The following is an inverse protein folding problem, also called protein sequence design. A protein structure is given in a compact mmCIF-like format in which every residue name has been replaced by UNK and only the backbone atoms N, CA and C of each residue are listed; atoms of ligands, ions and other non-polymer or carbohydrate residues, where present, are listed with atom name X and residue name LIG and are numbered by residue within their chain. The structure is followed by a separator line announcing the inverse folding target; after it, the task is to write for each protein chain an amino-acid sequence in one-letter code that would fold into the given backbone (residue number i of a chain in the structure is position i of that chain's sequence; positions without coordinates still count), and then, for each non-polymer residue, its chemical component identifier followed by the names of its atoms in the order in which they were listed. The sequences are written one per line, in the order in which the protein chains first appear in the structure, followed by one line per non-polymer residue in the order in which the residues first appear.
data_IF_894633867196
#
_entry.id   IF_894633867196
#
_cell.length_a   1.000
_cell.length_b   1.000
_cell.length_c   1.000
_cell.angle_alpha   90.00
_cell.angle_beta   90.00
_cell.angle_gamma   90.00
#
_symmetry.space_group_name_H-M   'P 1'
#
loop_
_entity.id
_entity.type
_entity.pdbx_description
1 polymer ?
#
# COMPACT_ATOMS: atom_id res chain seq x y z
N UNK A 1 7.64 28.88 20.92
CA UNK A 1 8.16 28.07 22.02
C UNK A 1 8.74 27.21 21.25
N UNK A 2 10.27 27.00 21.70
CA UNK A 2 10.50 25.63 21.06
C UNK A 2 10.94 24.63 22.36
N UNK A 3 10.13 23.87 22.45
CA UNK A 3 9.76 22.71 23.24
C UNK A 3 11.20 21.70 23.54
N UNK A 4 11.52 21.72 24.61
CA UNK A 4 12.90 21.20 24.89
C UNK A 4 12.82 19.69 24.58
N UNK A 5 14.36 19.02 24.28
CA UNK A 5 14.36 17.67 23.89
C UNK A 5 13.68 17.03 25.04
N UNK A 6 13.93 17.55 26.17
CA UNK A 6 13.37 16.84 27.58
C UNK A 6 11.88 16.95 27.68
N UNK A 7 11.31 17.50 27.62
CA UNK A 7 9.56 17.90 27.45
C UNK A 7 8.90 16.97 26.55
N UNK A 8 10.09 16.69 25.07
CA UNK A 8 9.35 16.27 23.99
C UNK A 8 9.48 14.86 24.11
N UNK A 9 10.66 13.98 25.24
CA UNK A 9 10.92 12.92 25.29
C UNK A 9 9.75 12.30 26.56
N UNK A 10 9.24 13.58 27.66
CA UNK A 10 8.20 13.15 28.13
C UNK A 10 6.48 12.80 27.70
N UNK A 11 6.15 13.93 26.82
CA UNK A 11 5.20 13.76 26.17
C UNK A 11 4.49 12.35 24.96
N UNK A 12 6.36 11.75 24.70
CA UNK A 12 5.94 10.79 23.90
C UNK A 12 6.19 9.51 24.79
N UNK A 13 6.79 9.53 25.84
CA UNK A 13 7.01 8.68 26.80
C UNK A 13 5.56 8.53 27.49
N UNK A 14 5.02 9.39 27.49
CA UNK A 14 3.65 9.45 28.02
C UNK A 14 2.89 8.95 26.90
N UNK A 15 2.77 9.03 25.47
CA UNK A 15 2.22 8.66 24.67
C UNK A 15 2.26 7.41 24.59
N UNK A 16 3.38 6.38 24.35
CA UNK A 16 3.91 4.84 24.41
C UNK A 16 3.59 4.51 25.67
N UNK A 17 3.61 5.03 26.97
CA UNK A 17 2.69 4.20 28.18
C UNK A 17 1.24 4.52 28.54
N UNK A 18 1.06 5.47 27.49
CA UNK A 18 -0.51 5.49 27.36
C UNK A 18 -0.90 4.18 26.97
N UNK A 19 -0.40 4.07 25.19
CA UNK A 19 -1.07 2.81 24.14
C UNK A 19 -0.20 1.55 24.72
N UNK A 20 1.07 1.35 25.01
CA UNK A 20 2.00 0.43 25.05
C UNK A 20 1.90 0.37 26.96
N UNK A 21 1.43 -0.57 27.85
CA UNK A 21 1.83 -0.49 28.74
C UNK A 21 3.16 -1.06 29.41
N UNK A 22 3.81 -0.81 30.32
CA UNK A 22 5.45 -1.16 30.52
C UNK A 22 5.18 -2.86 30.44
N UNK A 23 4.48 -3.32 31.07
CA UNK A 23 4.08 -4.75 31.51
C UNK A 23 3.82 -5.23 29.55
N UNK A 24 3.11 -4.84 28.53
CA UNK A 24 3.17 -5.15 27.43
C UNK A 24 4.40 -4.89 26.31
N UNK A 25 5.24 -3.73 27.11
CA UNK A 25 6.73 -3.77 25.97
C UNK A 25 7.57 -4.32 26.60
N UNK A 26 7.22 -4.90 27.70
CA UNK A 26 8.66 -6.08 28.38
C UNK A 26 7.96 -7.64 27.72
N UNK A 27 6.55 -7.84 27.71
CA UNK A 27 6.15 -9.07 27.09
C UNK A 27 6.43 -9.11 25.46
N UNK A 28 6.06 -8.20 24.74
CA UNK A 28 6.62 -8.38 23.13
C UNK A 28 7.84 -8.45 23.34
N UNK A 29 9.18 -7.53 23.98
CA UNK A 29 10.36 -7.59 23.99
C UNK A 29 10.66 -9.32 24.46
N UNK A 30 10.21 -9.65 24.88
CA UNK A 30 10.30 -11.02 25.51
C UNK A 30 10.11 -11.88 24.75
N UNK A 31 9.22 -11.82 23.71
CA UNK A 31 8.37 -12.83 22.38
C UNK A 31 9.26 -12.73 21.61
N UNK A 32 9.97 -11.32 21.10
CA UNK A 32 11.17 -11.45 20.01
C UNK A 32 12.20 -11.84 20.61
N UNK A 33 12.58 -12.21 21.68
CA UNK A 33 13.58 -12.78 22.44
C UNK A 33 14.58 -12.07 22.17
N UNK A 34 14.66 -10.17 22.33
CA UNK A 34 15.39 -8.74 22.69
C UNK A 34 15.43 -8.82 24.51
N UNK A 35 14.41 -9.02 25.15
CA UNK A 35 15.05 -9.36 26.53
C UNK A 35 14.86 -10.93 26.89
N UNK A 36 16.14 -11.59 27.14
CA UNK A 36 16.13 -13.31 27.80
C UNK A 36 16.05 -13.18 29.11
N UNK A 37 16.61 -11.94 29.62
CA UNK A 37 17.37 -12.30 31.24
C UNK A 37 16.65 -10.65 31.50
N UNK A 38 16.58 -10.33 32.96
CA UNK A 38 16.14 -8.90 33.35
C UNK A 38 18.10 -8.45 33.30
N UNK A 39 17.29 -6.86 33.00
CA UNK A 39 19.01 -6.41 32.62
C UNK A 39 18.44 -4.67 33.46
N UNK A 40 19.51 -3.71 33.84
CA UNK A 40 19.42 -2.98 33.92
C UNK A 40 19.21 -1.92 32.68
N UNK A 41 19.46 -2.40 31.11
CA UNK A 41 19.27 -1.68 30.27
C UNK A 41 18.18 -2.61 29.39
N UNK A 42 16.39 -1.96 29.61
CA UNK A 42 15.17 -2.59 28.94
C UNK A 42 14.84 -1.86 27.22
N UNK A 43 13.92 -2.92 26.90
CA UNK A 43 13.34 -2.32 25.95
C UNK A 43 12.91 -0.65 25.41
N UNK A 44 12.31 -0.33 26.61
CA UNK A 44 11.90 1.54 26.76
C UNK A 44 13.19 2.03 26.45
N UNK A 45 14.36 1.40 26.84
CA UNK A 45 15.36 2.39 26.63
C UNK A 45 15.81 2.25 25.47
N UNK A 46 15.70 1.13 24.77
CA UNK A 46 15.62 1.05 23.28
C UNK A 46 15.12 1.92 22.31
N UNK A 47 14.12 1.90 23.23
CA UNK A 47 13.18 2.69 22.27
C UNK A 47 13.41 4.31 22.22
N UNK A 48 13.70 4.60 23.21
CA UNK A 48 14.04 5.95 23.63
C UNK A 48 15.02 6.51 22.75
N UNK A 49 16.10 5.62 22.80
CA UNK A 49 17.22 5.77 22.15
C UNK A 49 17.50 6.27 20.34
N UNK A 50 16.40 5.05 20.00
CA UNK A 50 15.88 5.13 18.58
C UNK A 50 15.51 6.36 18.06
N UNK A 51 14.39 6.40 18.88
CA UNK A 51 13.61 7.40 18.59
C UNK A 51 13.66 8.97 18.66
N UNK A 52 14.38 9.13 19.87
CA UNK A 52 14.45 10.16 20.47
C UNK A 52 16.06 10.73 20.41
N UNK A 53 16.76 10.27 21.46
CA UNK A 53 17.72 10.66 21.87
C UNK A 53 18.85 10.72 20.64
N UNK A 54 18.54 10.45 19.40
CA UNK A 54 19.47 10.72 18.62
C UNK A 54 18.58 10.80 17.01
N UNK A 55 18.42 12.20 16.85
CA UNK A 55 18.27 12.63 15.41
C UNK A 55 19.14 12.34 14.78
N UNK A 56 20.48 11.39 14.52
CA UNK A 56 21.03 10.48 13.47
C UNK A 56 21.64 9.01 14.51
N UNK A 57 20.68 8.44 14.62
CA UNK A 57 21.36 7.04 15.63
C UNK A 57 22.43 6.23 14.79
N UNK A 58 22.73 6.38 13.47
CA UNK A 58 23.56 5.78 12.30
C UNK A 58 24.86 6.81 12.03
N UNK A 59 24.66 7.79 12.70
CA UNK A 59 26.12 8.67 13.04
C UNK A 59 26.68 9.22 14.03
N UNK A 60 25.91 9.06 15.26
CA UNK A 60 26.31 9.39 16.46
C UNK A 60 27.29 8.19 17.01
N UNK A 61 28.79 8.41 17.82
CA UNK A 61 29.26 7.44 18.34
C UNK A 61 28.60 6.46 19.52
N UNK A 62 28.53 5.44 19.72
CA UNK A 62 28.36 4.62 20.68
C UNK A 62 28.68 5.44 21.89
N UNK A 63 29.85 5.53 22.04
CA UNK A 63 30.01 6.25 23.43
C UNK A 63 28.84 7.20 23.66
N UNK A 64 28.86 8.40 22.88
CA UNK A 64 27.92 9.74 22.84
C UNK A 64 26.50 8.83 22.99
N UNK A 65 25.85 7.87 22.15
CA UNK A 65 24.70 7.50 22.39
C UNK A 65 24.65 6.86 23.74
N UNK A 66 25.61 5.86 24.52
CA UNK A 66 25.76 5.40 26.34
C UNK A 66 25.85 6.75 26.74
N UNK A 67 26.31 7.79 26.51
CA UNK A 67 26.65 9.04 27.67
C UNK A 67 24.93 9.66 27.51
N UNK A 68 24.21 10.04 26.42
CA UNK A 68 23.21 10.22 26.34
C UNK A 68 22.20 9.77 26.74
N UNK A 69 21.99 8.34 26.42
CA UNK A 69 21.30 7.20 27.52
C UNK A 69 21.00 7.71 29.24
N UNK A 70 22.11 7.41 29.32
CA UNK A 70 22.71 7.68 30.84
C UNK A 70 21.88 8.87 31.24
N UNK A 71 22.44 9.90 30.70
CA UNK A 71 21.77 11.20 31.08
C UNK A 71 20.36 11.43 31.17
N UNK A 72 19.52 11.26 30.08
CA UNK A 72 17.75 10.59 29.83
C UNK A 72 17.46 9.87 30.67
N UNK A 73 18.38 8.45 31.26
CA UNK A 73 17.28 7.33 31.51
C UNK A 73 17.69 6.63 32.81
N UNK A 74 19.20 7.20 33.44
CA UNK A 74 20.03 7.01 33.97
C UNK A 74 20.44 5.50 34.56
N UNK A 75 20.36 5.01 32.85
CA UNK A 75 20.63 3.47 32.71
C UNK A 75 22.11 3.78 32.04
N UNK A 76 23.07 3.16 32.95
CA UNK A 76 24.39 3.04 32.46
C UNK A 76 24.52 1.81 31.11
N UNK A 77 25.51 1.77 30.43
CA UNK A 77 25.64 0.86 29.48
C UNK A 77 26.86 1.44 29.07
N UNK A 78 27.57 0.38 28.59
CA UNK A 78 29.14 0.24 28.16
C UNK A 78 29.01 0.77 26.39
N UNK A 79 29.41 1.26 25.85
CA UNK A 79 29.43 1.26 24.13
C UNK A 79 29.44 -0.13 23.51
N UNK A 80 30.11 -1.27 24.16
CA UNK A 80 30.52 -2.18 23.13
C UNK A 80 28.77 -3.12 23.89
N UNK A 81 28.25 -3.11 25.05
CA UNK A 81 27.05 -3.53 25.39
C UNK A 81 25.83 -2.74 25.00
N UNK A 82 26.04 -1.46 24.43
CA UNK A 82 24.71 -0.92 23.70
C UNK A 82 25.22 -1.25 21.86
N UNK A 83 26.32 -1.77 21.65
CA UNK A 83 25.99 -2.56 20.27
C UNK A 83 25.55 -3.86 20.14
N UNK A 84 26.36 -4.42 21.17
CA UNK A 84 25.72 -5.40 21.25
C UNK A 84 23.71 -6.27 21.24
N UNK A 85 23.31 -4.91 21.42
CA UNK A 85 21.59 -4.78 21.70
C UNK A 85 21.39 -4.17 20.18
N UNK A 86 22.31 -3.32 19.34
CA UNK A 86 21.75 -3.75 17.67
C UNK A 86 21.81 -4.74 17.32
N UNK A 87 20.75 -5.14 17.26
CA UNK A 87 20.92 -6.82 16.33
C UNK A 87 18.96 -7.01 15.75
N UNK A 88 18.87 -8.28 15.32
CA UNK A 88 17.86 -8.49 15.08
C UNK A 88 16.67 -8.17 15.56
N UNK A 89 16.99 -8.90 17.14
CA UNK A 89 15.63 -8.98 17.65
C UNK A 89 14.99 -7.30 18.01
N UNK A 90 16.17 -6.84 18.26
CA UNK A 90 16.15 -5.29 18.33
C UNK A 90 15.51 -4.71 17.13
N UNK A 91 15.61 -4.92 15.52
CA UNK A 91 14.58 -5.27 14.90
C UNK A 91 12.97 -5.29 14.73
N UNK A 92 12.78 -6.30 15.17
CA UNK A 92 11.65 -7.53 15.82
C UNK A 92 10.85 -6.55 16.41
N UNK A 93 11.73 -6.07 17.57
CA UNK A 93 11.04 -5.47 18.98
C UNK A 93 10.47 -4.03 18.21
N UNK A 94 11.08 -2.96 17.11
CA UNK A 94 10.49 -1.76 16.99
C UNK A 94 10.14 -2.01 15.82
N UNK A 95 9.73 -3.27 14.85
CA UNK A 95 8.21 -3.53 14.06
C UNK A 95 7.23 -3.90 14.29
N UNK A 96 7.54 -4.63 15.96
CA UNK A 96 6.32 -5.04 16.18
C UNK A 96 5.60 -3.47 17.15
N UNK A 97 6.37 -2.84 17.64
CA UNK A 97 5.76 -1.63 18.62
C UNK A 97 5.15 -0.99 17.35
N UNK A 98 5.85 -0.52 16.46
CA UNK A 98 5.17 0.20 14.96
C UNK A 98 3.87 -0.42 14.71
N UNK A 99 3.58 -1.94 14.56
CA UNK A 99 2.70 -2.21 14.07
C UNK A 99 1.57 -2.14 15.25
N UNK A 100 1.53 -2.24 16.93
CA UNK A 100 0.73 -2.22 17.61
C UNK A 100 0.45 -0.59 17.96
N UNK A 101 1.18 0.40 17.77
CA UNK A 101 1.07 1.76 18.04
C UNK A 101 -0.14 2.25 16.23
N UNK A 102 0.44 1.86 15.43
CA UNK A 102 -0.60 1.94 14.27
C UNK A 102 -2.14 1.21 14.74
N UNK A 103 -2.00 0.21 15.03
CA UNK A 103 -3.12 -0.51 15.30
C UNK A 103 -4.10 -0.04 16.39
N UNK A 104 -3.63 0.65 17.46
CA UNK A 104 -4.73 1.68 18.84
C UNK A 104 -4.63 2.33 17.92
N UNK A 105 -3.85 3.49 17.42
CA UNK A 105 -4.30 5.08 16.62
C UNK A 105 -5.91 4.77 16.00
N UNK A 106 -5.52 3.83 14.53
CA UNK A 106 -6.99 3.50 13.92
C UNK A 106 -7.80 2.94 15.12
N UNK A 107 -8.00 1.90 15.85
CA UNK A 107 -9.42 1.34 16.30
C UNK A 107 -9.60 1.98 17.45
N UNK A 108 -9.51 3.34 17.83
CA UNK A 108 -9.83 4.64 18.56
C UNK A 108 -10.42 5.11 17.85
N UNK A 109 -10.87 4.88 16.34
CA UNK A 109 -12.00 5.32 15.65
C UNK A 109 -12.83 4.44 15.54
N UNK A 110 -14.49 4.80 15.79
CA UNK A 110 -15.66 3.74 16.04
C UNK A 110 -15.67 2.83 14.80
N UNK A 111 -16.38 1.69 14.77
CA UNK A 111 -16.42 1.31 13.54
C UNK A 111 -17.88 1.61 12.44
N UNK A 112 -17.34 1.90 11.11
CA UNK A 112 -18.06 2.53 10.23
C UNK A 112 -19.42 1.79 10.46
N UNK A 113 -20.18 2.24 10.92
CA UNK A 113 -22.11 1.74 10.65
C UNK A 113 -22.03 2.41 8.97
N UNK A 114 -22.29 1.14 8.03
CA UNK A 114 -21.90 1.54 6.96
C UNK A 114 -23.25 0.71 6.44
N UNK A 115 -24.31 0.97 5.52
CA UNK A 115 -25.82 0.06 4.68
C UNK A 115 -24.95 -1.14 4.16
N UNK A 116 -23.32 -1.06 3.48
CA UNK A 116 -22.51 -1.74 3.26
C UNK A 116 -22.10 -2.99 3.70
N UNK A 117 -21.98 -2.85 5.55
CA UNK A 117 -21.96 -4.07 6.02
C UNK A 117 -22.23 -5.24 5.77
N UNK A 118 -23.66 -5.43 5.02
CA UNK A 118 -24.62 -6.35 4.95
C UNK A 118 -23.81 -6.97 3.97
N UNK A 119 -23.72 -6.75 3.01
CA UNK A 119 -22.64 -7.08 1.59
C UNK A 119 -20.97 -7.70 1.85
N UNK A 120 -20.06 -5.93 2.19
CA UNK A 120 -18.33 -6.24 2.79
C UNK A 120 -18.60 -6.62 4.14
N UNK A 121 -17.84 -7.58 4.53
CA UNK A 121 -17.57 -7.97 5.73
C UNK A 121 -16.28 -7.24 6.20
N UNK A 122 -15.78 -7.00 5.30
CA UNK A 122 -14.13 -6.19 5.35
C UNK A 122 -14.05 -5.87 3.99
N UNK A 123 -13.24 -4.25 4.11
CA UNK A 123 -12.56 -3.51 3.04
C UNK A 123 -11.88 -2.97 3.48
N UNK A 124 -10.42 -4.53 2.14
CA UNK A 124 -9.41 -4.40 2.63
C UNK A 124 -8.63 -2.82 1.83
N UNK A 125 -7.84 -1.97 2.00
CA UNK A 125 -7.01 -1.18 1.54
C UNK A 125 -5.82 -1.43 1.74
N UNK A 126 -5.11 -1.86 0.67
CA UNK A 126 -3.30 -2.18 0.84
C UNK A 126 -2.77 -1.12 -0.35
N UNK A 127 -1.91 -0.40 0.35
CA UNK A 127 -1.31 0.72 -0.40
C UNK A 127 0.47 0.68 0.06
N UNK A 128 1.27 1.17 -0.11
CA UNK A 128 2.81 1.33 0.24
C UNK A 128 3.60 2.89 0.52
N UNK A 129 4.44 2.60 1.13
CA UNK A 129 5.04 4.19 1.25
C UNK A 129 6.48 3.74 1.35
N UNK A 130 7.42 5.10 0.78
CA UNK A 130 8.94 4.27 0.61
C UNK A 130 9.53 5.83 1.16
N UNK A 131 11.06 5.48 1.84
CA UNK A 131 11.09 6.46 2.05
C UNK A 131 13.20 5.89 1.71
N UNK A 132 13.86 7.08 1.26
CA UNK A 132 15.72 6.71 1.14
C UNK A 132 16.07 6.80 2.12
N UNK A 133 16.97 6.09 1.73
CA UNK A 133 18.08 5.45 3.07
C UNK A 133 19.34 6.03 2.51
N UNK A 134 20.61 6.56 3.29
CA UNK A 134 21.97 6.03 2.97
C UNK A 134 22.67 5.62 2.15
N UNK A 135 23.59 5.55 1.09
CA UNK A 135 23.67 4.33 0.25
C UNK A 135 24.81 3.24 1.12
N UNK A 136 25.12 3.29 1.59
CA UNK A 136 25.88 2.46 2.93
C UNK A 136 24.49 1.70 3.29
N UNK A 137 23.49 2.00 3.40
CA UNK A 137 22.55 0.96 3.03
C UNK A 137 22.22 -0.03 2.44
N UNK A 138 22.24 0.36 0.93
CA UNK A 138 22.13 -0.40 -0.42
C UNK A 138 21.79 -2.06 -0.16
N UNK A 139 23.19 -2.65 0.50
CA UNK A 139 23.16 -4.10 0.48
C UNK A 139 22.20 -4.84 1.26
N UNK A 140 21.13 -4.21 2.18
CA UNK A 140 20.56 -5.04 3.16
C UNK A 140 18.83 -4.14 2.34
N UNK A 141 18.86 -2.87 2.02
CA UNK A 141 17.66 -1.97 1.98
C UNK A 141 18.15 -1.60 0.42
N UNK A 142 17.89 -2.39 -0.57
CA UNK A 142 18.15 -1.96 -1.96
C UNK A 142 17.21 -0.86 -2.88
N UNK A 143 17.59 -0.08 -3.44
CA UNK A 143 16.58 1.15 -3.99
C UNK A 143 16.15 0.74 -5.01
N UNK A 144 14.82 1.08 -5.24
CA UNK A 144 14.04 0.77 -6.76
C UNK A 144 15.13 1.45 -7.85
N UNK A 145 16.23 2.32 -7.30
CA UNK A 145 16.50 2.80 -9.12
C UNK A 145 15.92 4.50 -9.26
N UNK A 146 16.62 5.10 -10.34
CA UNK A 146 15.61 6.10 -10.92
C UNK A 146 15.99 7.61 -9.76
N UNK A 147 15.99 7.38 -8.69
CA UNK A 147 16.70 8.81 -8.01
C UNK A 147 18.10 8.52 -7.80
N UNK A 148 18.79 9.95 -7.11
CA UNK A 148 19.87 10.02 -6.56
C UNK A 148 20.57 8.88 -5.28
N UNK A 149 19.77 8.03 -4.71
CA UNK A 149 20.24 7.33 -3.64
C UNK A 149 19.83 5.63 -4.20
N UNK A 150 20.87 4.48 -3.76
CA UNK A 150 20.70 3.32 -4.00
C UNK A 150 19.80 2.67 -3.27
N UNK A 151 19.80 3.26 -2.00
CA UNK A 151 19.22 2.16 -0.65
C UNK A 151 17.82 3.49 -0.81
N UNK A 152 16.81 2.81 -0.38
CA UNK A 152 15.62 2.43 0.58
C UNK A 152 14.88 1.82 0.96
N UNK A 153 13.97 2.05 1.94
CA UNK A 153 12.93 1.13 2.53
C UNK A 153 11.35 1.53 2.35
N UNK A 154 10.82 0.54 2.29
CA UNK A 154 9.28 0.35 2.21
C UNK A 154 8.44 -0.23 3.18
N UNK A 155 7.62 0.64 3.09
CA UNK A 155 6.33 -0.11 4.39
C UNK A 155 4.90 -0.24 3.68
N UNK A 156 5.02 -1.37 3.14
CA UNK A 156 3.69 -2.29 2.81
C UNK A 156 2.55 -2.48 4.03
N UNK A 157 1.30 -1.27 3.71
CA UNK A 157 -0.04 -1.67 4.80
C UNK A 157 -1.27 -2.28 4.16
N UNK A 158 -1.49 -2.97 4.73
CA UNK A 158 -2.89 -3.43 4.51
C UNK A 158 -3.87 -3.33 5.42
N UNK A 159 -5.07 -3.25 5.74
CA UNK A 159 -5.98 -2.70 6.52
C UNK A 159 -7.28 -2.88 6.51
N UNK A 160 -8.21 -3.59 7.47
CA UNK A 160 -9.55 -3.37 7.13
C UNK A 160 -10.48 -1.76 7.76
N UNK A 161 -10.94 -1.35 6.64
CA UNK A 161 -11.42 0.11 6.72
C UNK A 161 -12.89 0.60 7.13
N UNK A 162 -13.11 -1.07 7.96
CA UNK A 162 -14.56 -0.71 8.63
C UNK A 162 -14.13 -1.20 9.82
N UNK A 163 -13.23 -1.81 10.60
CA UNK A 163 -12.85 -2.16 11.87
C UNK A 163 -11.98 -1.52 12.56
N UNK A 164 -10.72 -0.79 11.38
CA UNK A 164 -9.75 0.31 11.62
C UNK A 164 -8.56 -0.95 11.88
N UNK A 165 -8.60 -2.44 11.65
CA UNK A 165 -7.65 -3.48 12.30
C UNK A 165 -6.78 -3.40 11.13
N UNK A 166 -5.02 -3.51 11.18
CA UNK A 166 -4.43 -3.66 10.53
C UNK A 166 -3.85 -5.53 9.84
N UNK A 167 -4.19 -5.60 8.87
CA UNK A 167 -4.33 -6.95 8.08
C UNK A 167 -2.83 -7.75 8.28
N UNK A 168 -2.05 -6.34 7.83
CA UNK A 168 -0.58 -6.73 7.23
C UNK A 168 0.33 -5.64 7.80
N UNK A 169 1.15 -5.60 7.97
CA UNK A 169 1.91 -4.49 8.20
C UNK A 169 3.75 -4.92 7.54
N UNK A 170 4.28 -4.50 6.73
CA UNK A 170 5.57 -5.31 5.96
C UNK A 170 6.48 -4.06 5.82
N UNK A 171 7.94 -4.32 6.62
CA UNK A 171 8.98 -3.16 5.98
C UNK A 171 9.72 -4.04 5.09
N UNK A 172 10.24 -3.28 4.09
CA UNK A 172 11.54 -4.24 3.45
C UNK A 172 12.11 -3.36 2.64
N UNK A 173 12.89 -3.43 1.48
CA UNK A 173 13.66 -3.23 0.66
C UNK A 173 12.65 -2.08 -0.75
N UNK A 174 12.88 -0.92 -0.81
CA UNK A 174 12.73 -0.30 -1.75
C UNK A 174 12.26 -0.45 -3.32
N UNK A 175 12.85 -1.50 -3.75
CA UNK A 175 12.82 -1.88 -5.10
C UNK A 175 11.68 -3.50 -4.92
N UNK A 176 11.07 -3.69 -4.11
CA UNK A 176 10.37 -4.54 -3.81
C UNK A 176 9.20 -4.36 -4.67
N UNK A 177 8.59 -4.95 -5.59
CA UNK A 177 7.15 -4.40 -6.36
C UNK A 177 6.02 -5.04 -5.44
N UNK A 178 5.32 -3.83 -5.67
CA UNK A 178 3.73 -4.25 -5.07
C UNK A 178 2.77 -4.95 -5.97
N UNK A 179 3.04 -5.34 -6.96
CA UNK A 179 2.49 -6.71 -7.63
C UNK A 179 2.94 -8.03 -6.95
N UNK A 180 3.89 -7.70 -6.51
CA UNK A 180 4.58 -9.04 -5.46
C UNK A 180 3.84 -9.69 -4.52
N UNK A 181 3.53 -8.12 -3.71
CA UNK A 181 3.47 -7.96 -2.38
C UNK A 181 1.47 -8.16 -2.31
N UNK A 182 1.63 -7.73 -3.49
CA UNK A 182 -0.13 -8.04 -3.55
C UNK A 182 -0.62 -9.47 -4.25
N UNK A 183 0.54 -10.19 -4.41
CA UNK A 183 0.05 -11.17 -4.76
C UNK A 183 0.16 -11.92 -3.40
N UNK A 184 1.32 -11.59 -2.67
CA UNK A 184 1.51 -12.52 -1.17
C UNK A 184 0.33 -12.40 -0.22
N UNK A 185 -0.38 -11.00 -0.32
CA UNK A 185 -1.47 -11.06 0.87
C UNK A 185 -2.95 -12.01 -0.02
N UNK A 186 -2.84 -11.60 -1.38
CA UNK A 186 -4.05 -12.80 -1.77
C UNK A 186 -4.91 -14.06 -1.15
N UNK A 187 -3.81 -14.80 -0.61
CA UNK A 187 -4.47 -16.26 0.00
C UNK A 187 -5.15 -15.99 1.20
N UNK A 188 -4.66 -14.44 1.91
CA UNK A 188 -5.87 -13.96 3.24
C UNK A 188 -7.21 -12.97 2.62
N UNK A 189 -7.15 -13.18 2.12
CA UNK A 189 -8.22 -12.74 1.35
C UNK A 189 -10.29 -13.68 1.64
N UNK A 190 -11.26 -13.60 2.26
CA UNK A 190 -11.77 -14.83 2.45
C UNK A 190 -13.29 -13.84 2.05
N UNK A 191 -14.61 -14.87 1.67
CA UNK A 191 -15.47 -14.57 1.00
C UNK A 191 -16.25 -13.20 1.34
N UNK A 192 -16.24 -12.56 0.90
CA UNK A 192 -17.49 -11.13 0.80
C UNK A 192 -16.54 -10.04 1.56
N UNK A 193 -14.64 -10.45 1.57
CA UNK A 193 -14.07 -9.20 1.31
C UNK A 193 -14.11 -8.09 0.38
N UNK A 194 -13.97 -6.70 0.35
CA UNK A 194 -13.72 -5.80 -0.89
C UNK A 194 -12.11 -5.32 -0.59
N UNK A 195 -11.58 -6.04 -1.76
CA UNK A 195 -9.95 -5.52 -2.14
C UNK A 195 -9.86 -4.21 -2.86
N UNK A 196 -9.67 -3.50 -2.44
CA UNK A 196 -9.48 -1.79 -3.13
C UNK A 196 -7.56 -1.25 -2.77
N UNK A 197 -6.80 -1.57 -4.41
CA UNK A 197 -5.55 -1.52 -4.38
C UNK A 197 -5.26 -0.41 -5.35
N UNK A 198 -4.36 0.08 -5.13
CA UNK A 198 -3.32 0.98 -6.12
C UNK A 198 -3.45 0.36 -7.24
N UNK A 199 -2.97 0.88 -8.72
CA UNK A 199 -2.63 0.52 -10.04
C UNK A 199 -0.95 -0.47 -9.96
N UNK A 200 -0.22 0.18 -8.80
CA UNK A 200 1.11 -1.06 -8.44
C UNK A 200 0.99 -2.23 -8.32
N UNK A 201 -0.43 -2.54 -7.84
CA UNK A 201 -0.69 -3.74 -7.27
C UNK A 201 -1.72 -4.73 -8.57
N UNK A 202 -1.64 -4.01 -9.82
CA UNK A 202 -2.67 -4.67 -10.70
C UNK A 202 -2.02 -5.77 -11.18
N UNK A 203 -2.48 -7.21 -11.18
CA UNK A 203 -2.48 -8.25 -11.32
C UNK A 203 -3.82 -9.14 -11.73
N UNK A 204 -3.77 -9.71 -12.86
CA UNK A 204 -5.50 -10.51 -13.10
C UNK A 204 -5.35 -11.66 -12.38
N UNK A 205 -4.69 -12.88 -12.53
CA UNK A 205 -4.69 -14.05 -11.53
C UNK A 205 -4.90 -13.39 -10.18
N UNK A 206 -5.01 -12.33 -9.70
CA UNK A 206 -4.89 -12.13 -8.47
C UNK A 206 -5.90 -11.62 -8.12
N UNK A 207 -6.63 -10.72 -8.99
CA UNK A 207 -8.02 -10.30 -9.13
C UNK A 207 -9.17 -11.71 -9.89
N UNK A 208 -8.50 -12.24 -10.52
CA UNK A 208 -9.45 -14.16 -10.43
C UNK A 208 -9.46 -14.67 -9.20
N UNK A 209 -8.32 -14.83 -8.50
CA UNK A 209 -8.72 -15.28 -7.19
C UNK A 209 -9.31 -15.19 -6.22
N UNK A 210 -9.29 -13.31 -5.91
CA UNK A 210 -10.29 -12.83 -5.35
C UNK A 210 -11.84 -13.11 -5.63
N UNK A 211 -12.10 -13.20 -6.71
CA UNK A 211 -13.45 -13.64 -7.08
C UNK A 211 -13.63 -14.98 -7.20
N UNK A 212 -12.39 -15.74 -7.48
CA UNK A 212 -12.41 -17.34 -7.11
C UNK A 212 -12.96 -17.77 -5.79
N UNK A 213 -12.88 -16.47 -4.66
CA UNK A 213 -12.98 -16.82 -3.27
C UNK A 213 -14.25 -16.33 -2.60
N UNK A 214 -15.10 -15.62 -3.81
CA UNK A 214 -16.49 -15.00 -3.72
C UNK A 214 -16.19 -13.41 -2.94
N UNK A 215 -15.06 -12.93 -2.87
CA UNK A 215 -14.75 -11.74 -2.69
C UNK A 215 -14.52 -11.08 -3.86
N UNK A 216 -14.71 -9.50 -3.57
CA UNK A 216 -14.75 -8.46 -4.45
C UNK A 216 -13.46 -7.82 -4.55
N UNK A 217 -13.03 -7.22 -5.97
CA UNK A 217 -12.76 -5.96 -5.88
C UNK A 217 -12.58 -5.07 -6.40
N UNK A 218 -12.47 -3.47 -6.33
CA UNK A 218 -12.17 -2.59 -7.25
C UNK A 218 -10.85 -2.28 -7.78
N UNK A 219 -10.04 -2.38 -8.82
CA UNK A 219 -9.25 -2.12 -9.44
C UNK A 219 -8.79 -1.03 -10.39
N UNK A 220 -7.90 -0.40 -10.99
CA UNK A 220 -7.58 0.54 -12.07
C UNK A 220 -6.78 -0.23 -12.74
N UNK A 221 -7.05 -0.28 -14.21
CA UNK A 221 -6.20 -1.16 -15.34
C UNK A 221 -5.22 -0.27 -15.59
N UNK A 222 -4.17 -0.72 -15.97
CA UNK A 222 -3.15 -0.34 -16.87
C UNK A 222 -3.47 -0.47 -18.10
N UNK A 223 -3.02 1.02 -18.85
CA UNK A 223 -3.53 1.53 -20.36
C UNK A 223 -2.85 0.17 -21.32
N UNK A 224 -2.16 -0.74 -21.05
CA UNK A 224 -1.75 -1.76 -22.26
C UNK A 224 -2.47 -3.26 -21.90
N UNK A 225 -3.65 -3.29 -21.23
CA UNK A 225 -4.53 -4.00 -20.63
C UNK A 225 -5.46 -4.36 -22.04
N UNK A 226 -5.67 -5.19 -22.74
CA UNK A 226 -6.51 -5.50 -23.74
C UNK A 226 -7.93 -5.71 -23.00
N UNK A 227 -9.07 -5.25 -23.44
CA UNK A 227 -10.09 -5.53 -23.17
C UNK A 227 -10.93 -6.26 -23.65
N UNK A 228 -11.99 -7.09 -23.58
CA UNK A 228 -13.28 -7.86 -24.89
C UNK A 228 -14.17 -7.85 -24.24
N UNK A 229 -15.57 -8.06 -25.36
CA UNK A 229 -16.06 -8.22 -24.97
C UNK A 229 -16.65 -9.59 -25.82
N UNK A 230 -17.20 -10.66 -25.71
CA UNK A 230 -17.66 -12.00 -26.15
C UNK A 230 -18.62 -11.70 -27.50
N UNK A 231 -17.65 -12.50 -28.72
CA UNK A 231 -18.47 -12.20 -29.86
C UNK A 231 -19.66 -12.93 -30.11
N UNK A 232 -20.92 -11.88 -30.53
CA UNK A 232 -22.09 -12.89 -30.83
C UNK A 232 -22.21 -13.92 -31.98
N UNK A 233 -21.08 -13.48 -33.15
CA UNK A 233 -21.21 -14.55 -33.84
C UNK A 233 -20.08 -14.78 -34.17
N UNK A 234 -19.14 -15.87 -33.46
CA UNK A 234 -17.85 -16.39 -33.87
C UNK A 234 -17.69 -17.40 -35.04
N UNK A 235 -16.43 -16.75 -35.59
CA UNK A 235 -16.21 -18.13 -36.75
C UNK A 235 -16.53 -19.48 -35.91
N UNK A 236 -16.84 -20.32 -36.63
CA UNK A 236 -16.32 -21.85 -36.76
C UNK A 236 -15.72 -22.76 -37.79
N UNK A 237 -15.10 -23.36 -37.11
CA UNK A 237 -14.47 -24.44 -37.99
C UNK A 237 -15.42 -25.40 -38.75
N UNK A 238 -14.78 -26.48 -39.46
CA UNK A 238 -15.68 -27.18 -40.22
C UNK A 238 -16.25 -28.37 -39.42
N UNK A 239 -15.72 -28.31 -38.81
CA UNK A 239 -15.99 -29.44 -37.49
C UNK A 239 -17.00 -29.19 -36.10
N UNK A 240 -17.76 -27.95 -36.49
CA UNK A 240 -18.28 -26.84 -35.43
C UNK A 240 -17.88 -26.50 -34.18
N UNK A 241 -16.16 -26.70 -33.98
CA UNK A 241 -15.20 -26.07 -32.95
C UNK A 241 -15.27 -24.57 -33.07
N UNK A 242 -15.74 -23.56 -32.49
CA UNK A 242 -15.34 -22.26 -32.31
C UNK A 242 -14.22 -21.72 -32.48
N UNK A 243 -13.54 -20.86 -33.65
CA UNK A 243 -12.15 -20.55 -34.20
C UNK A 243 -11.70 -19.45 -32.82
N UNK A 244 -10.85 -20.27 -31.81
CA UNK A 244 -10.36 -19.02 -30.57
C UNK A 244 -10.61 -17.77 -30.77
N UNK A 245 -9.79 -17.61 -31.84
CA UNK A 245 -9.41 -15.90 -32.55
C UNK A 245 -10.81 -15.07 -32.81
N UNK A 246 -11.49 -15.61 -32.93
CA UNK A 246 -12.85 -14.59 -33.13
C UNK A 246 -13.92 -15.15 -32.17
N UNK A 247 -14.10 -15.72 -30.92
CA UNK A 247 -14.46 -15.77 -29.85
C UNK A 247 -14.56 -14.43 -29.30
N UNK A 248 -13.69 -13.88 -29.00
CA UNK A 248 -13.93 -12.53 -28.60
C UNK A 248 -13.74 -11.27 -29.48
N UNK A 249 -14.11 -10.06 -29.22
CA UNK A 249 -14.12 -8.81 -29.97
C UNK A 249 -13.13 -8.01 -29.26
N UNK A 250 -11.83 -7.20 -29.98
CA UNK A 250 -11.39 -6.65 -28.67
C UNK A 250 -11.84 -4.94 -28.46
N UNK A 251 -12.12 -4.78 -27.76
CA UNK A 251 -12.73 -3.03 -27.69
C UNK A 251 -11.15 -2.15 -28.07
N UNK A 252 -11.85 -1.12 -28.70
CA UNK A 252 -10.95 -0.04 -28.98
C UNK A 252 -11.44 0.84 -27.71
N UNK A 253 -10.13 0.59 -27.37
CA UNK A 253 -10.27 2.01 -26.13
C UNK A 253 -10.28 3.65 -26.83
N UNK A 254 -9.36 3.78 -27.85
CA UNK A 254 -9.57 5.60 -28.32
C UNK A 254 -11.11 5.43 -28.85
N UNK A 255 -11.39 4.62 -29.55
CA UNK A 255 -12.59 5.05 -30.19
C UNK A 255 -13.70 5.26 -29.18
N UNK A 256 -14.24 4.35 -28.21
CA UNK A 256 -14.97 4.11 -26.68
C UNK A 256 -14.34 5.34 -25.92
N UNK A 257 -13.40 6.22 -25.65
CA UNK A 257 -12.94 7.60 -25.18
C UNK A 257 -13.50 8.14 -25.96
N UNK A 258 -13.77 8.40 -27.42
CA UNK A 258 -13.63 9.26 -28.49
C UNK A 258 -15.52 9.58 -28.29
N UNK A 259 -16.11 8.57 -28.34
CA UNK A 259 -17.31 8.32 -27.83
C UNK A 259 -18.47 8.94 -26.35
N UNK A 260 -17.22 9.52 -25.50
CA UNK A 260 -17.72 9.55 -24.68
C UNK A 260 -17.11 11.43 -24.40
N UNK A 261 -18.24 12.32 -23.91
CA UNK A 261 -18.17 13.67 -23.55
C UNK A 261 -17.76 13.70 -21.62
N UNK A 262 -16.47 14.66 -22.45
CA UNK A 262 -15.65 15.00 -20.92
C UNK A 262 -16.82 15.36 -19.75
N UNK A 263 -15.86 13.92 -18.80
CA UNK A 263 -16.52 13.96 -17.23
C UNK A 263 -17.82 12.70 -17.54
N UNK A 264 -18.32 12.36 -18.76
CA UNK A 264 -19.19 11.16 -18.79
C UNK A 264 -18.49 10.05 -18.31
N UNK A 265 -19.00 9.18 -17.42
CA UNK A 265 -18.79 7.51 -17.46
C UNK A 265 -19.46 6.75 -17.94
N UNK A 266 -19.24 5.56 -18.54
CA UNK A 266 -19.61 4.48 -19.05
C UNK A 266 -19.30 3.18 -18.31
N UNK A 267 -20.20 2.38 -18.38
CA UNK A 267 -20.13 1.00 -18.48
C UNK A 267 -19.65 0.08 -19.10
N UNK A 268 -18.71 -1.44 -19.33
CA UNK A 268 -18.81 -2.18 -19.91
C UNK A 268 -19.22 -3.70 -18.92
N UNK A 269 -20.72 -4.06 -18.89
CA UNK A 269 -21.19 -4.87 -18.14
C UNK A 269 -19.86 -6.11 -17.89
N UNK A 270 -20.58 -6.87 -19.23
CA UNK A 270 -19.62 -8.05 -19.60
C UNK A 270 -18.63 -8.06 -20.11
N UNK A 271 -17.12 -7.47 -19.56
CA UNK A 271 -16.20 -7.27 -20.23
C UNK A 271 -15.00 -8.35 -19.86
N UNK A 272 -14.28 -9.16 -20.42
CA UNK A 272 -13.15 -9.81 -20.58
C UNK A 272 -11.69 -9.00 -20.41
N UNK A 273 -10.94 -9.27 -19.27
CA UNK A 273 -10.01 -8.31 -19.56
C UNK A 273 -8.61 -9.30 -19.49
N UNK A 274 -7.30 -9.04 -20.78
CA UNK A 274 -6.81 -9.67 -20.28
C UNK A 274 -5.91 -10.21 -21.54
N UNK A 275 -5.12 -10.65 -22.31
CA UNK A 275 -4.51 -11.21 -23.73
C UNK A 275 -4.82 -12.57 -23.33
N UNK A 276 -4.71 -13.10 -22.69
CA UNK A 276 -4.93 -14.73 -22.29
C UNK A 276 -6.15 -14.97 -21.49
N UNK A 277 -5.49 -14.35 -20.18
CA UNK A 277 -6.95 -14.78 -19.15
C UNK A 277 -7.82 -14.28 -19.49
N UNK A 278 -8.20 -13.18 -19.68
CA UNK A 278 -9.98 -13.13 -20.32
C UNK A 278 -10.09 -12.93 -19.30
N UNK A 279 -9.89 -12.43 -17.91
CA UNK A 279 -10.85 -12.26 -16.60
C UNK A 279 -12.24 -12.01 -16.45
N UNK A 280 -13.30 -12.24 -16.55
CA UNK A 280 -14.12 -11.57 -16.42
C UNK A 280 -14.68 -10.57 -15.29
N UNK A 281 -15.21 -9.00 -15.81
CA UNK A 281 -15.66 -8.05 -14.86
C UNK A 281 -16.83 -7.11 -15.56
N UNK A 282 -16.96 -6.21 -14.62
CA UNK A 282 -17.57 -5.31 -15.04
C UNK A 282 -16.50 -4.33 -15.37
N UNK A 283 -16.40 -3.61 -16.83
CA UNK A 283 -15.38 -2.52 -16.69
C UNK A 283 -15.72 -1.13 -16.70
N UNK A 284 -15.25 0.15 -16.32
CA UNK A 284 -16.27 1.10 -16.08
C UNK A 284 -14.72 2.23 -16.03
N UNK A 285 -15.23 3.04 -17.45
CA UNK A 285 -14.46 3.78 -18.49
C UNK A 285 -15.38 5.39 -18.03
N UNK A 286 -14.40 6.40 -17.22
CA UNK A 286 -14.72 7.27 -16.78
C UNK A 286 -14.07 8.08 -17.67
N UNK A 287 -13.94 8.95 -18.81
CA UNK A 287 -13.26 10.79 -19.35
C UNK A 287 -13.32 11.50 -18.36
N UNK A 288 -12.06 11.89 -18.57
CA UNK A 288 -11.76 13.09 -17.31
C UNK A 288 -12.45 14.36 -18.00
N UNK A 289 -12.49 15.23 -17.30
CA UNK A 289 -12.50 16.92 -17.63
C UNK A 289 -11.42 17.41 -18.27
N UNK A 290 -11.99 18.14 -18.95
CA UNK A 290 -10.67 19.01 -19.81
C UNK A 290 -9.74 19.59 -18.63
N UNK A 291 -9.97 20.14 -17.41
CA UNK A 291 -9.19 20.11 -16.33
C UNK A 291 -8.35 19.52 -15.97
N UNK A 292 -8.41 18.40 -15.31
CA UNK A 292 -8.32 17.17 -14.84
C UNK A 292 -7.25 16.44 -16.06
N UNK A 293 -7.61 16.41 -17.48
CA UNK A 293 -7.18 16.13 -18.68
C UNK A 293 -5.64 17.04 -18.97
N UNK A 294 -5.73 18.56 -18.83
CA UNK A 294 -4.73 19.23 -19.34
C UNK A 294 -3.65 19.11 -17.86
N UNK A 295 -3.75 18.96 -16.64
CA UNK A 295 -3.54 18.82 -15.26
C UNK A 295 -2.26 17.52 -15.52
N UNK A 296 -3.05 16.18 -15.66
CA UNK A 296 -2.52 15.15 -16.22
C UNK A 296 -1.49 15.20 -17.34
N UNK A 297 -1.37 15.90 -17.88
CA UNK A 297 -0.63 16.02 -19.59
C UNK A 297 0.33 16.82 -18.85
N UNK A 298 0.61 17.86 -18.17
CA UNK A 298 1.25 18.58 -17.66
C UNK A 298 2.08 17.68 -16.93
N UNK A 299 1.65 17.01 -15.46
CA UNK A 299 1.96 16.03 -14.64
C UNK A 299 3.29 14.99 -15.59
N UNK A 300 2.50 14.62 -16.83
CA UNK A 300 3.50 13.74 -17.68
C UNK A 300 4.80 14.54 -18.12
N UNK A 301 4.95 15.25 -18.54
CA UNK A 301 5.59 16.51 -19.32
C UNK A 301 7.02 16.24 -18.19
N UNK A 302 6.25 16.51 -17.21
CA UNK A 302 7.50 16.82 -15.82
C UNK A 302 7.82 15.39 -15.79
N UNK A 303 7.04 14.34 -15.73
CA UNK A 303 7.92 13.02 -15.54
C UNK A 303 8.65 12.26 -16.68
N UNK A 304 8.16 12.88 -18.02
CA UNK A 304 9.25 12.39 -18.74
C UNK A 304 10.93 13.69 -19.10
N UNK A 305 10.57 14.67 -18.62
CA UNK A 305 11.83 15.62 -18.41
C UNK A 305 12.46 14.61 -17.09
N UNK A 306 12.02 14.15 -16.07
CA UNK A 306 12.63 13.58 -14.92
C UNK A 306 13.31 12.51 -15.08
N UNK A 307 12.45 11.38 -16.15
CA UNK A 307 12.76 10.56 -16.15
C UNK A 307 13.96 10.11 -17.48
N UNK A 308 14.20 10.69 -18.42
CA UNK A 308 15.02 10.81 -19.83
C UNK A 308 13.83 10.31 -20.87
N UNK A 309 12.31 9.75 -20.80
CA UNK A 309 11.69 9.06 -21.25
C UNK A 309 10.60 9.80 -21.81
N UNK A 310 9.98 8.96 -23.45
CA UNK A 310 8.80 9.69 -23.66
C UNK A 310 7.33 8.76 -23.72
N UNK A 311 6.44 8.84 -23.34
CA UNK A 311 5.25 8.08 -23.62
C UNK A 311 5.33 8.23 -24.89
N UNK A 312 4.33 7.36 -25.43
CA UNK A 312 3.68 7.18 -26.83
C UNK A 312 2.73 7.90 -27.34
N UNK A 313 2.59 8.60 -28.38
CA UNK A 313 0.97 9.38 -28.45
C UNK A 313 0.09 8.74 -28.32
N UNK A 314 -0.14 7.51 -28.54
CA UNK A 314 -1.29 6.52 -27.69
C UNK A 314 -1.91 7.24 -26.50
N UNK A 315 -0.64 6.25 -25.82
CA UNK A 315 -0.59 6.65 -24.23
C UNK A 315 -1.30 8.08 -23.36
N UNK A 316 -0.41 8.78 -23.99
CA UNK A 316 -0.95 10.30 -23.88
C UNK A 316 -2.41 10.64 -24.42
N UNK A 317 -2.91 10.03 -25.55
CA UNK A 317 -4.59 10.31 -25.36
C UNK A 317 -5.23 9.43 -24.98
N UNK A 318 -5.01 8.49 -24.47
CA UNK A 318 -5.70 7.34 -23.70
C UNK A 318 -4.96 7.66 -22.24
N UNK A 319 -4.56 8.78 -21.53
CA UNK A 319 -4.19 9.39 -19.92
C UNK A 319 -5.48 10.07 -19.78
N UNK A 320 -6.49 10.63 -20.87
CA UNK A 320 -7.84 11.40 -20.81
C UNK A 320 -8.97 10.68 -20.44
N UNK A 321 -8.68 9.02 -20.51
CA UNK A 321 -9.55 8.46 -19.63
C UNK A 321 -8.99 7.68 -18.09
N UNK A 322 -9.94 7.67 -16.97
CA UNK A 322 -9.71 6.21 -15.61
C UNK A 322 -10.13 5.30 -15.98
N UNK A 323 -9.74 4.05 -16.11
CA UNK A 323 -10.57 2.62 -16.80
C UNK A 323 -10.47 1.71 -15.15
N UNK A 324 -11.57 1.50 -14.97
CA UNK A 324 -11.73 0.70 -13.30
C UNK A 324 -11.96 -0.99 -14.46
N UNK A 325 -11.99 -1.94 -13.53
CA UNK A 325 -12.12 -3.20 -13.51
C UNK A 325 -12.95 -3.75 -11.82
N UNK A 326 -14.20 -4.56 -11.83
CA UNK A 326 -14.87 -4.21 -10.60
C UNK A 326 -15.55 -5.88 -11.21
N UNK A 327 -15.71 -6.61 -9.83
CA UNK A 327 -16.62 -7.70 -9.60
C UNK A 327 -17.94 -7.75 -8.83
N UNK A 328 -17.62 -6.52 -8.24
CA UNK A 328 -18.77 -5.94 -7.20
C UNK A 328 -20.34 -6.00 -8.62
N UNK A 329 -21.38 -6.04 -7.82
CA UNK A 329 -22.63 -6.25 -8.11
C UNK A 329 -23.00 -4.90 -8.72
N UNK A 330 -24.14 -4.46 -9.56
CA UNK A 330 -24.42 -2.95 -10.13
C UNK A 330 -25.16 -2.53 -9.22
N UNK A 331 -26.40 -2.81 -8.53
CA UNK A 331 -26.80 -2.71 -7.49
C UNK A 331 -26.44 -2.46 -6.39
N UNK A 332 -25.15 -2.77 -6.05
CA UNK A 332 -24.36 -2.54 -4.64
C UNK A 332 -23.39 -1.62 -5.02
N UNK A 333 -22.82 -1.47 -6.21
CA UNK A 333 -22.00 -0.57 -6.40
C UNK A 333 -22.29 0.24 -7.96
N UNK A 334 -23.20 0.99 -8.14
CA UNK A 334 -23.04 1.43 -9.32
C UNK A 334 -21.92 2.09 -10.09
N UNK A 335 -22.01 2.21 -11.27
CA UNK A 335 -20.98 2.69 -12.27
C UNK A 335 -20.56 4.28 -11.72
N UNK A 336 -21.52 5.23 -11.20
CA UNK A 336 -21.03 6.20 -10.79
C UNK A 336 -20.32 6.34 -9.89
N UNK A 337 -20.14 5.68 -8.84
CA UNK A 337 -19.72 5.68 -7.99
C UNK A 337 -18.55 4.44 -7.67
N UNK A 338 -17.98 3.66 -8.60
CA UNK A 338 -16.89 2.99 -8.79
C UNK A 338 -15.83 4.11 -8.20
N UNK A 339 -15.69 5.57 -8.96
CA UNK A 339 -14.30 5.77 -8.53
C UNK A 339 -14.37 6.47 -7.10
N UNK A 340 -15.15 6.93 -6.80
CA UNK A 340 -15.46 7.39 -5.25
C UNK A 340 -15.30 6.06 -4.24
N UNK A 341 -15.47 4.76 -4.50
CA UNK A 341 -15.31 3.48 -3.72
C UNK A 341 -13.27 3.56 -4.00
N UNK A 342 -12.53 3.59 -4.85
CA UNK A 342 -11.58 3.47 -5.84
C UNK A 342 -10.75 4.61 -5.03
N UNK A 343 -11.51 5.64 -4.74
CA UNK A 343 -10.72 6.96 -3.92
C UNK A 343 -10.41 6.50 -2.45
N UNK A 344 -10.80 5.83 -2.20
CA UNK A 344 -10.73 5.30 -0.49
C UNK A 344 -9.37 5.12 -0.01
N UNK A 345 -9.03 3.84 -1.21
CA UNK A 345 -7.40 3.56 -1.09
C UNK A 345 -6.34 5.16 -0.66
N UNK A 346 -7.09 6.72 -0.65
CA UNK A 346 -6.32 7.28 0.04
C UNK A 346 -6.38 7.34 1.17
N UNK A 347 -7.08 6.95 2.03
CA UNK A 347 -7.05 6.67 3.40
C UNK A 347 -5.22 6.38 4.05
N UNK A 348 -4.94 5.21 3.52
CA UNK A 348 -3.59 5.02 3.87
C UNK A 348 -2.25 5.59 3.17
N UNK A 349 -2.86 6.83 2.50
CA UNK A 349 -1.57 8.24 2.18
C UNK A 349 -2.04 9.18 3.50
N UNK A 350 -3.39 9.36 4.03
CA UNK A 350 -3.48 10.62 5.22
C UNK A 350 -3.22 9.84 5.90
N UNK A 351 -3.39 8.60 6.54
CA UNK A 351 -2.40 7.70 7.71
C UNK A 351 -1.25 8.35 7.20
N UNK A 352 -0.17 7.80 6.43
CA UNK A 352 1.22 8.10 6.68
C UNK A 352 1.44 9.51 6.82
N UNK A 353 0.76 10.47 6.13
CA UNK A 353 0.62 12.18 6.30
C UNK A 353 0.22 12.82 7.28
N UNK A 354 -0.66 12.19 8.33
CA UNK A 354 -1.07 12.56 9.72
C UNK A 354 -0.14 11.88 11.06
N UNK A 355 0.84 11.16 10.54
CA UNK A 355 1.62 10.57 11.40
C UNK A 355 3.21 11.69 11.64
#
# INVERSE_FOLDING_TARGET
MSVSVSDELQLFAQEIQSFLSPNTLRDLARDVGFVQRTSKYQAKDLVALCVWVSQNVAMTSLTQLSSCLEASTAVLISPEGLNQRFNKAAVQLLQHILAELLNQKLISSMPISSPYTSVFKRIRILDSTAFQLPDVFSSVYPGAGGCSHTAGIKIQLEYDLLSGQFLHIHTGPGKQHDRTYGSLCAPTVIANDLCIRDLGYFHLKDLQYIQDKEAYYISRIKSNTRIYQKNPNPDYFQDGRIKKGTEYIQIDMETLMNSLQPGQTCEIADAYVGMIDKVPARVIVHRLTKQQQQKRLQDQAVREKKKGMKYSPRSKRLSGINVYMTNTPTDIVPMGQVHDWYSLRWQIEILFKTW
#
